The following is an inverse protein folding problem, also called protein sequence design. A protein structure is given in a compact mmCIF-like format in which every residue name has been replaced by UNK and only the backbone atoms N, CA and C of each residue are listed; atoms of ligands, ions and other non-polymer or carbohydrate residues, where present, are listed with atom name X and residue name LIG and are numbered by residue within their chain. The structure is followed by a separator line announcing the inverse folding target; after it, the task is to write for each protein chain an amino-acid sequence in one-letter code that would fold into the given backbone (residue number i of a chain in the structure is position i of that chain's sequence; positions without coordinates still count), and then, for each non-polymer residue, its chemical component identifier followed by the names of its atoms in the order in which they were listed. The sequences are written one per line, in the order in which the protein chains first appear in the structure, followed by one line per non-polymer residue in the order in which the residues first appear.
data_IF_432953131297
#
_entry.id   IF_432953131297
#
_cell.length_a   1.000
_cell.length_b   1.000
_cell.length_c   1.000
_cell.angle_alpha   90.00
_cell.angle_beta   90.00
_cell.angle_gamma   90.00
#
_symmetry.space_group_name_H-M   'P 1'
#
loop_
_entity.id
_entity.type
_entity.pdbx_description
1 polymer ?
#
# COMPACT_ATOMS: atom_id res chain seq x y z
N UNK A 1 10.42 12.77 -4.40
CA UNK A 1 10.12 13.85 -3.01
C UNK A 1 8.84 14.39 -2.68
N UNK A 2 8.87 14.18 -1.51
CA UNK A 2 7.34 14.29 -0.34
C UNK A 2 7.99 15.80 0.62
N UNK A 3 6.38 17.09 0.58
CA UNK A 3 5.98 17.77 1.66
C UNK A 3 5.29 17.33 2.27
N UNK A 4 5.38 17.27 3.68
CA UNK A 4 3.94 17.20 4.68
C UNK A 4 4.27 18.03 5.59
N UNK A 5 3.03 18.22 5.54
CA UNK A 5 2.55 18.70 7.37
C UNK A 5 1.44 17.87 7.91
N UNK A 6 1.67 17.65 9.49
CA UNK A 6 1.09 16.75 10.07
C UNK A 6 0.92 17.91 11.82
N UNK A 7 -0.09 17.53 12.08
CA UNK A 7 -0.80 18.01 12.89
C UNK A 7 -1.61 16.68 14.05
N UNK A 8 -1.31 17.24 15.19
CA UNK A 8 -1.52 15.79 16.34
C UNK A 8 -2.31 16.97 17.67
N UNK A 9 -3.52 16.31 17.96
CA UNK A 9 -3.64 16.76 18.90
C UNK A 9 -4.70 15.82 19.61
N UNK A 10 -5.13 16.20 21.22
CA UNK A 10 -5.53 15.50 22.02
C UNK A 10 -4.34 13.74 22.40
N UNK A 11 -3.34 14.66 22.63
CA UNK A 11 -2.12 13.51 23.03
C UNK A 11 -1.83 13.65 24.78
N UNK A 12 -2.32 12.37 25.28
CA UNK A 12 -2.43 12.53 26.92
C UNK A 12 -4.06 12.32 27.16
N UNK A 13 -4.76 12.94 26.12
CA UNK A 13 -6.21 12.30 27.02
C UNK A 13 -7.07 11.13 26.10
N UNK A 14 -8.01 11.26 26.49
CA UNK A 14 -9.15 10.12 26.13
C UNK A 14 -9.44 10.49 24.50
N UNK A 15 -9.35 10.71 23.95
CA UNK A 15 -9.67 11.45 23.09
C UNK A 15 -8.06 12.02 22.11
N UNK A 16 -8.08 11.76 20.91
CA UNK A 16 -6.67 12.20 20.04
C UNK A 16 -7.29 11.78 18.90
N UNK A 17 -5.95 12.88 17.80
CA UNK A 17 -6.13 12.56 16.52
C UNK A 17 -4.82 13.01 15.75
N UNK A 18 -4.56 12.85 14.39
CA UNK A 18 -3.50 13.32 13.63
C UNK A 18 -4.38 13.71 12.28
N UNK A 19 -4.12 14.95 11.89
CA UNK A 19 -4.09 15.47 10.56
C UNK A 19 -3.17 15.79 9.69
N UNK A 20 -3.25 15.18 8.13
CA UNK A 20 -1.99 14.72 7.42
C UNK A 20 -1.99 15.85 6.24
N UNK A 21 -1.37 16.64 5.77
CA UNK A 21 -1.48 16.62 4.28
C UNK A 21 -0.13 16.91 3.88
N UNK A 22 -0.17 16.55 2.58
CA UNK A 22 1.01 16.60 2.09
C UNK A 22 1.20 16.39 0.35
N UNK A 23 2.07 16.70 -0.03
CA UNK A 23 2.02 17.05 -1.69
C UNK A 23 3.14 16.23 -1.95
N UNK A 24 3.13 15.39 -2.85
CA UNK A 24 4.08 14.38 -3.52
C UNK A 24 4.54 14.15 -4.85
N UNK A 25 5.77 13.72 -5.57
CA UNK A 25 6.18 13.25 -6.40
C UNK A 25 6.50 11.90 -6.73
N UNK A 26 5.35 11.02 -6.85
CA UNK A 26 5.97 9.31 -6.66
C UNK A 26 7.21 9.13 -7.66
N UNK A 27 7.54 7.82 -7.39
CA UNK A 27 8.54 8.02 -8.14
C UNK A 27 7.90 6.68 -8.82
N UNK A 28 7.94 6.86 -10.12
CA UNK A 28 7.12 5.91 -10.59
C UNK A 28 8.04 4.25 -10.98
N UNK A 29 7.79 3.04 -10.50
CA UNK A 29 8.59 2.18 -10.82
C UNK A 29 8.19 1.32 -11.66
N UNK A 30 7.06 1.62 -12.17
CA UNK A 30 5.49 1.00 -13.17
C UNK A 30 5.95 0.75 -14.29
N UNK A 31 6.97 0.46 -15.28
CA UNK A 31 7.05 0.30 -16.47
C UNK A 31 6.58 -1.04 -16.93
N UNK A 32 5.82 -1.19 -18.13
CA UNK A 32 5.17 -1.98 -18.22
C UNK A 32 6.91 -2.70 -19.02
N UNK A 33 6.98 -4.36 -18.75
CA UNK A 33 8.54 -4.85 -18.97
C UNK A 33 9.03 -5.09 -20.58
N UNK A 34 7.45 -4.33 -21.21
CA UNK A 34 7.54 -5.20 -22.87
C UNK A 34 7.94 -3.45 -23.84
N UNK A 35 8.37 -2.62 -22.85
CA UNK A 35 8.74 -1.18 -23.41
C UNK A 35 10.55 -1.78 -23.77
N UNK A 36 10.99 -1.60 -24.56
CA UNK A 36 12.12 -1.90 -25.18
C UNK A 36 12.50 0.03 -25.57
N UNK A 37 12.83 0.46 -24.65
CA UNK A 37 13.17 1.80 -24.01
C UNK A 37 14.88 2.19 -24.58
N UNK A 38 15.40 1.24 -25.68
CA UNK A 38 16.46 1.36 -26.11
C UNK A 38 17.39 2.05 -25.25
N UNK A 39 18.17 1.82 -24.24
CA UNK A 39 19.30 2.51 -23.30
C UNK A 39 19.28 4.14 -22.83
N UNK A 40 18.22 4.95 -23.37
CA UNK A 40 18.34 6.33 -23.16
C UNK A 40 17.51 7.06 -22.51
N UNK A 41 16.12 6.50 -22.24
CA UNK A 41 14.95 7.42 -21.71
C UNK A 41 14.24 6.45 -20.67
N UNK A 42 14.83 5.51 -19.99
CA UNK A 42 14.15 5.04 -18.82
C UNK A 42 14.06 5.69 -17.40
N UNK A 43 14.71 6.75 -17.37
CA UNK A 43 14.40 8.15 -16.60
C UNK A 43 14.15 9.19 -16.44
N UNK A 44 13.62 9.45 -17.82
CA UNK A 44 12.77 10.74 -18.35
C UNK A 44 11.33 10.25 -18.15
N UNK A 45 10.89 8.69 -18.18
CA UNK A 45 9.21 8.13 -18.06
C UNK A 45 8.68 8.13 -16.70
N UNK A 46 9.95 8.65 -16.04
CA UNK A 46 9.74 7.83 -14.83
C UNK A 46 8.85 8.70 -13.59
N UNK A 47 9.56 10.33 -13.92
CA UNK A 47 9.18 11.39 -13.30
C UNK A 47 8.18 12.53 -13.10
N UNK A 48 7.38 12.23 -14.66
CA UNK A 48 6.78 13.65 -15.46
C UNK A 48 5.33 13.59 -15.00
N UNK A 49 4.92 13.50 -13.16
CA UNK A 49 3.15 13.83 -12.63
C UNK A 49 2.34 14.90 -13.15
N UNK A 50 3.55 16.62 -13.83
CA UNK A 50 3.04 17.13 -14.67
C UNK A 50 2.69 18.26 -12.96
N UNK A 51 2.06 17.78 -12.22
CA UNK A 51 1.96 18.80 -10.79
C UNK A 51 2.15 17.36 -9.48
N UNK A 52 2.27 18.12 -8.55
CA UNK A 52 2.27 17.16 -7.36
C UNK A 52 0.83 16.36 -6.80
N UNK A 53 1.26 15.26 -6.59
CA UNK A 53 -0.08 14.02 -6.18
C UNK A 53 -0.65 14.98 -4.59
N UNK A 54 -1.85 14.93 -4.41
CA UNK A 54 -1.73 15.97 -3.22
C UNK A 54 -2.48 14.57 -2.33
N UNK A 55 -2.12 14.72 -1.50
CA UNK A 55 -2.57 13.68 0.29
C UNK A 55 -3.25 14.09 1.19
N UNK A 56 -3.96 13.47 2.10
CA UNK A 56 -4.84 14.08 2.75
C UNK A 56 -5.28 12.61 3.55
N UNK A 57 -4.67 12.42 5.29
CA UNK A 57 -5.21 11.83 6.34
C UNK A 57 -5.59 12.39 7.21
N UNK A 58 -6.86 12.36 7.87
CA UNK A 58 -7.30 12.63 9.59
C UNK A 58 -7.42 11.38 9.91
N UNK A 59 -7.28 10.99 11.21
CA UNK A 59 -7.77 9.48 11.84
C UNK A 59 -7.79 10.25 13.35
N UNK A 60 -9.03 9.71 14.01
CA UNK A 60 -9.02 9.43 15.31
C UNK A 60 -8.81 8.14 16.30
N UNK A 61 -8.63 8.76 17.79
CA UNK A 61 -8.14 7.97 18.77
C UNK A 61 -8.87 8.02 20.16
N UNK A 62 -9.37 6.83 20.61
CA UNK A 62 -10.02 6.85 21.93
C UNK A 62 -9.67 6.14 22.66
N UNK A 63 -9.97 6.48 23.92
CA UNK A 63 -9.46 5.88 24.96
C UNK A 63 -7.62 5.97 25.27
N UNK A 64 -7.10 5.58 26.51
CA UNK A 64 -5.65 5.84 26.89
C UNK A 64 -5.08 5.34 25.96
N UNK A 65 -3.73 5.47 25.58
CA UNK A 65 -2.82 4.79 24.63
C UNK A 65 -2.74 3.26 25.81
N UNK A 66 -2.40 2.25 25.01
CA UNK A 66 -1.67 1.29 25.80
C UNK A 66 -0.72 0.80 25.21
N UNK A 67 0.70 0.47 25.43
CA UNK A 67 1.37 -0.64 24.64
C UNK A 67 1.18 -1.55 24.65
N UNK A 68 1.54 -1.79 23.56
CA UNK A 68 1.69 -3.43 23.38
C UNK A 68 3.06 -4.41 22.83
N UNK A 69 3.01 -6.02 22.66
CA UNK A 69 3.89 -6.46 21.95
C UNK A 69 4.21 -5.91 20.68
N UNK A 70 5.70 -5.95 20.36
CA UNK A 70 6.36 -5.13 19.07
C UNK A 70 6.57 -3.67 18.95
N UNK A 71 6.14 -2.86 20.39
CA UNK A 71 6.17 -1.13 20.69
C UNK A 71 4.67 -1.22 19.82
N UNK A 72 3.68 -1.73 19.73
CA UNK A 72 3.13 -1.20 19.26
C UNK A 72 1.83 0.00 20.12
N UNK A 73 2.06 1.13 20.14
CA UNK A 73 0.61 1.99 20.92
C UNK A 73 -0.78 1.84 19.94
N UNK A 74 -1.28 1.26 21.34
CA UNK A 74 -3.21 0.88 20.74
C UNK A 74 -3.98 1.80 21.47
N UNK A 75 -4.88 2.80 21.12
CA UNK A 75 -6.03 3.02 21.72
C UNK A 75 -6.78 1.67 21.49
N UNK A 76 -8.12 2.14 22.66
CA UNK A 76 -9.38 0.90 22.25
C UNK A 76 -10.15 0.91 21.24
N UNK A 77 -9.95 2.35 20.45
CA UNK A 77 -10.52 2.29 19.26
C UNK A 77 -9.97 3.61 18.17
N UNK A 78 -9.36 3.68 17.47
CA UNK A 78 -8.83 4.17 16.24
C UNK A 78 -9.54 4.15 14.38
N UNK A 79 -9.67 5.34 14.18
CA UNK A 79 -10.53 5.12 12.85
C UNK A 79 -9.59 6.60 11.88
N UNK A 80 -9.68 5.96 10.64
CA UNK A 80 -8.84 6.81 9.39
C UNK A 80 -9.50 6.68 8.44
N UNK A 81 -9.32 8.05 7.67
CA UNK A 81 -9.49 8.10 6.66
C UNK A 81 -8.27 9.14 6.39
N UNK A 82 -8.45 8.24 4.74
CA UNK A 82 -7.16 8.74 3.63
C UNK A 82 -7.62 8.85 1.99
N UNK A 83 -6.71 10.01 1.37
CA UNK A 83 -7.12 10.13 0.43
C UNK A 83 -5.96 10.30 -0.67
N UNK A 84 -6.24 10.26 -1.69
CA UNK A 84 -5.25 11.01 -2.72
C UNK A 84 -5.95 11.56 -4.11
N UNK A 85 -5.05 12.38 -4.59
CA UNK A 85 -5.50 13.39 -6.04
C UNK A 85 -4.35 13.62 -6.60
N UNK A 86 -4.55 12.86 -7.96
CA UNK A 86 -3.20 14.20 -8.84
C UNK A 86 -3.28 13.35 -10.53
N UNK A 87 -1.97 13.67 -10.73
CA UNK A 87 -1.79 12.76 -12.35
C UNK A 87 -0.76 12.26 -12.58
N UNK A 88 -0.98 11.33 -13.61
CA UNK A 88 0.48 10.32 -14.12
C UNK A 88 0.63 11.44 -16.08
N UNK A 89 1.40 11.02 -15.82
CA UNK A 89 1.83 11.41 -17.37
C UNK A 89 2.73 9.83 -17.37
N UNK A 90 2.06 9.96 -18.79
CA UNK A 90 2.64 8.22 -19.60
C UNK A 90 3.03 8.85 -20.56
N UNK A 91 4.52 8.55 -21.28
CA UNK A 91 5.02 8.56 -22.68
C UNK A 91 4.66 7.22 -22.91
N UNK A 92 4.14 7.37 -24.31
CA UNK A 92 3.23 6.36 -25.21
C UNK A 92 3.66 6.63 -26.47
N UNK A 93 5.33 6.30 -26.52
CA UNK A 93 6.75 6.12 -27.42
C UNK A 93 7.17 5.07 -27.63
N UNK A 94 6.05 4.69 -29.23
CA UNK A 94 6.72 3.78 -29.63
C UNK A 94 6.96 4.24 -30.87
N UNK A 95 8.31 3.94 -30.69
CA UNK A 95 9.28 3.88 -32.33
C UNK A 95 8.67 2.60 -33.24
N UNK A 96 7.67 3.58 -34.27
CA UNK A 96 7.71 2.73 -35.37
C UNK A 96 8.48 1.66 -35.89
N UNK A 97 8.20 0.60 -36.13
CA UNK A 97 9.24 -0.17 -36.95
C UNK A 97 9.55 0.46 -37.99
N UNK A 98 11.22 0.36 -38.11
CA UNK A 98 11.67 1.52 -39.12
C UNK A 98 11.49 3.36 -39.68
N UNK A 99 11.45 3.69 -38.09
CA UNK A 99 11.33 5.03 -37.99
C UNK A 99 12.15 5.63 -36.94
N UNK A 100 13.59 6.73 -37.49
CA UNK A 100 14.18 6.99 -37.26
C UNK A 100 14.35 7.80 -35.96
N UNK A 101 12.87 8.45 -36.04
CA UNK A 101 12.13 9.34 -35.20
C UNK A 101 11.36 9.02 -33.36
N UNK A 102 11.19 9.66 -32.59
CA UNK A 102 10.33 8.88 -31.91
C UNK A 102 9.26 10.20 -31.80
N UNK A 103 8.29 9.66 -31.62
CA UNK A 103 7.01 9.79 -31.84
C UNK A 103 6.54 10.02 -29.80
N UNK A 104 6.58 11.48 -29.49
CA UNK A 104 6.50 11.28 -28.26
C UNK A 104 4.97 11.91 -27.74
N UNK A 105 4.18 11.01 -28.13
CA UNK A 105 2.66 11.18 -27.31
C UNK A 105 2.39 11.21 -25.96
N UNK A 106 2.40 12.15 -24.90
CA UNK A 106 1.87 11.95 -23.75
C UNK A 106 0.50 12.11 -23.26
N UNK A 107 -0.10 10.95 -22.57
CA UNK A 107 -1.46 10.69 -21.96
C UNK A 107 -1.58 10.85 -20.49
N UNK A 108 -2.18 12.11 -20.40
CA UNK A 108 -2.55 12.14 -18.74
C UNK A 108 -3.80 11.19 -17.97
N UNK A 109 -3.23 10.47 -17.23
CA UNK A 109 -4.38 10.03 -16.61
C UNK A 109 -4.33 10.12 -14.77
N UNK A 110 -5.66 10.48 -14.78
CA UNK A 110 -5.92 10.81 -13.26
C UNK A 110 -5.52 9.79 -12.38
N UNK A 111 -5.25 10.37 -11.23
CA UNK A 111 -4.72 9.29 -9.97
C UNK A 111 -5.95 10.03 -8.87
N UNK A 112 -6.59 9.06 -8.63
CA UNK A 112 -7.53 9.28 -7.04
C UNK A 112 -7.77 7.93 -6.27
N UNK A 113 -7.67 8.28 -5.09
CA UNK A 113 -8.13 6.86 -4.31
C UNK A 113 -8.62 7.68 -2.83
N UNK A 114 -9.03 6.49 -2.25
CA UNK A 114 -9.46 6.90 -0.82
C UNK A 114 -9.36 5.42 -0.28
N UNK A 115 -9.11 5.42 1.28
CA UNK A 115 -8.95 4.56 2.07
C UNK A 115 -9.76 4.76 3.43
N UNK A 116 -9.85 3.51 4.14
CA UNK A 116 -11.01 3.70 5.47
C UNK A 116 -9.71 2.76 5.94
N UNK A 117 -9.27 3.04 6.98
CA UNK A 117 -8.60 2.30 8.30
C UNK A 117 -8.94 1.87 9.50
N UNK A 118 -9.02 1.31 10.63
CA UNK A 118 -9.63 1.09 11.78
C UNK A 118 -8.83 0.18 12.14
N UNK A 119 -8.34 0.63 13.77
CA UNK A 119 -8.92 -0.76 15.08
C UNK A 119 -9.49 -0.96 16.03
N UNK A 120 -9.45 -1.75 16.56
CA UNK A 120 -10.32 -2.12 17.85
C UNK A 120 -9.52 -3.15 18.49
N UNK A 121 -9.77 -2.62 20.04
CA UNK A 121 -9.24 -3.03 21.20
C UNK A 121 -10.52 -4.11 22.06
N UNK A 122 -10.10 -4.97 21.56
CA UNK A 122 -11.53 -6.25 21.99
C UNK A 122 -11.13 -6.72 23.50
N UNK A 123 -11.02 -5.80 24.13
CA UNK A 123 -10.20 -6.08 25.77
C UNK A 123 -9.01 -6.18 25.70
N UNK A 124 -8.74 -6.79 26.53
CA UNK A 124 -7.19 -6.78 27.32
C UNK A 124 -6.36 -7.53 26.29
N UNK A 125 -6.95 -9.11 25.50
CA UNK A 125 -6.11 -9.90 24.66
C UNK A 125 -6.53 -9.69 23.20
N UNK A 126 -7.47 -9.09 22.82
CA UNK A 126 -7.51 -9.21 21.86
C UNK A 126 -7.49 -8.01 20.73
N UNK A 127 -7.47 -7.78 19.91
CA UNK A 127 -7.64 -6.59 18.69
C UNK A 127 -7.59 -6.70 17.33
N UNK A 128 -8.77 -6.09 16.57
CA UNK A 128 -9.05 -6.17 15.31
C UNK A 128 -8.58 -5.03 15.03
N UNK A 129 -7.56 -5.25 13.43
CA UNK A 129 -7.58 -3.87 12.92
C UNK A 129 -7.40 -4.30 11.08
N UNK A 130 -7.80 -3.26 10.59
CA UNK A 130 -8.02 -3.66 9.17
C UNK A 130 -8.10 -2.37 8.03
N UNK A 131 -7.95 -2.42 6.88
CA UNK A 131 -7.85 -0.96 5.79
C UNK A 131 -8.90 -1.85 4.68
N UNK A 132 -9.85 -0.87 4.12
CA UNK A 132 -10.04 -0.94 3.04
C UNK A 132 -9.65 0.43 2.17
N UNK A 133 -9.67 -0.09 0.45
CA UNK A 133 -9.71 1.40 -0.26
C UNK A 133 -10.12 0.86 -1.31
N UNK A 134 -9.95 1.94 -2.39
CA UNK A 134 -10.26 1.82 -3.78
C UNK A 134 -9.94 3.12 -4.73
N UNK A 135 -9.84 3.27 -5.62
CA UNK A 135 -9.17 3.92 -6.23
C UNK A 135 -9.53 3.37 -8.00
N UNK A 136 -8.39 4.86 -8.45
CA UNK A 136 -7.85 4.07 -9.98
C UNK A 136 -6.24 4.92 -10.01
N UNK A 137 -5.05 4.05 -10.90
CA UNK A 137 -4.09 4.68 -10.94
C UNK A 137 -3.45 4.40 -9.50
N UNK A 138 -3.33 3.88 -8.77
CA UNK A 138 -2.63 3.39 -7.58
C UNK A 138 -1.73 2.69 -7.02
N UNK A 139 -1.13 2.30 -8.60
CA UNK A 139 0.23 1.32 -8.62
C UNK A 139 1.23 1.68 -7.96
N UNK A 140 1.80 3.22 -7.72
CA UNK A 140 2.80 3.98 -7.29
C UNK A 140 2.51 3.45 -5.84
N UNK A 141 1.42 3.54 -5.28
CA UNK A 141 1.29 3.47 -3.88
C UNK A 141 0.84 2.55 -3.53
N UNK A 142 1.44 1.09 -4.14
CA UNK A 142 1.74 -0.17 -3.86
C UNK A 142 0.14 -0.76 -3.85
N UNK A 143 -0.80 -0.29 -4.42
CA UNK A 143 -2.47 -0.78 -4.82
C UNK A 143 -2.58 -1.43 -6.18
N UNK A 144 -3.54 -2.04 -6.38
CA UNK A 144 -3.48 -2.06 -7.84
C UNK A 144 -2.64 -3.24 -8.71
N UNK A 145 -1.66 -4.09 -7.91
CA UNK A 145 -0.81 -5.22 -7.75
C UNK A 145 0.34 -4.11 -8.61
N UNK A 146 0.67 -3.05 -8.44
CA UNK A 146 1.14 -1.99 -8.66
C UNK A 146 1.11 -1.45 -10.63
N UNK A 147 -0.23 -1.95 -10.51
CA UNK A 147 -0.53 -2.03 -11.92
C UNK A 147 -1.35 0.00 -12.12
N UNK A 148 -0.90 0.63 -12.81
CA UNK A 148 -0.99 2.25 -12.83
C UNK A 148 -1.84 2.51 -13.95
N UNK A 149 -1.78 1.61 -14.87
CA UNK A 149 -2.49 2.53 -16.52
C UNK A 149 -2.04 1.46 -17.52
N UNK A 150 -3.41 0.86 -18.11
CA UNK A 150 -3.66 0.29 -19.07
C UNK A 150 -3.36 0.61 -20.16
N UNK A 151 -2.41 0.70 -21.17
CA UNK A 151 -2.15 1.31 -22.25
C UNK A 151 -2.86 0.50 -23.59
N UNK A 152 -3.76 -0.43 -23.61
CA UNK A 152 -4.66 -1.14 -24.77
C UNK A 152 -5.82 0.39 -24.43
N UNK A 153 -6.16 0.27 -23.49
CA UNK A 153 -7.41 0.98 -23.00
C UNK A 153 -7.03 2.76 -23.22
N UNK A 154 -5.53 3.04 -22.56
CA UNK A 154 -5.43 4.63 -22.31
C UNK A 154 -5.92 5.21 -21.02
N UNK A 155 -6.03 4.01 -20.12
CA UNK A 155 -6.61 4.76 -19.16
C UNK A 155 -6.03 3.95 -17.67
N UNK A 156 -6.47 4.86 -16.45
CA UNK A 156 -6.03 4.99 -15.36
C UNK A 156 -7.08 2.98 -14.88
N UNK A 157 -5.76 2.25 -14.72
CA UNK A 157 -6.43 0.78 -13.83
C UNK A 157 -7.23 1.28 -12.57
N UNK A 158 -8.47 0.55 -12.68
CA UNK A 158 -9.01 0.77 -11.15
C UNK A 158 -8.82 -0.17 -10.43
N UNK A 159 -8.83 0.15 -9.11
CA UNK A 159 -8.52 -1.17 -8.04
C UNK A 159 -8.92 -1.01 -6.52
N UNK A 160 -9.09 -2.08 -6.24
CA UNK A 160 -9.97 -1.84 -5.02
C UNK A 160 -8.85 -3.01 -3.74
N UNK A 161 -9.09 -3.38 -2.54
CA UNK A 161 -8.65 -3.63 -1.78
C UNK A 161 -8.83 -3.75 -0.50
N UNK A 162 -7.93 -4.71 0.68
CA UNK A 162 -7.83 -3.94 1.65
C UNK A 162 -7.28 -5.37 2.39
N UNK A 163 -7.15 -5.48 3.41
CA UNK A 163 -7.00 -6.28 4.49
C UNK A 163 -7.16 -6.39 6.08
N UNK A 164 -7.17 -7.17 6.51
CA UNK A 164 -8.25 -7.32 8.59
C UNK A 164 -7.17 -8.52 8.90
N UNK A 165 -6.88 -8.14 9.71
CA UNK A 165 -6.19 -9.07 11.17
C UNK A 165 -6.84 -9.03 12.42
N UNK A 166 -6.35 -9.99 12.85
CA UNK A 166 -7.10 -10.45 14.58
C UNK A 166 -5.52 -10.88 14.86
N UNK A 167 -5.35 -9.77 16.16
CA UNK A 167 -4.36 -10.34 16.83
C UNK A 167 -4.62 -10.96 18.41
N UNK A 168 -3.85 -11.67 19.00
CA UNK A 168 -4.05 -12.47 20.32
C UNK A 168 -2.79 -12.04 21.01
N UNK A 169 -3.09 -10.83 22.60
CA UNK A 169 -1.76 -10.88 22.99
C UNK A 169 -1.99 -11.89 24.82
N UNK A 170 -1.81 -13.43 24.68
CA UNK A 170 -1.85 -14.11 25.47
C UNK A 170 -1.17 -13.69 26.68
N UNK A 171 0.44 -12.56 26.26
CA UNK A 171 0.87 -12.09 27.44
C UNK A 171 1.48 -10.50 27.14
N UNK A 172 1.79 -9.59 27.73
CA UNK A 172 2.40 -8.21 26.98
C UNK A 172 3.24 -8.17 26.04
N UNK A 173 4.26 -9.14 26.17
CA UNK A 173 5.59 -9.68 25.23
C UNK A 173 5.07 -10.75 24.11
N UNK A 174 4.11 -10.94 23.73
CA UNK A 174 3.83 -12.41 22.89
C UNK A 174 2.75 -11.52 22.09
N UNK A 175 2.41 -11.49 20.73
CA UNK A 175 1.58 -11.15 20.20
C UNK A 175 1.55 -12.29 18.33
N UNK A 176 0.21 -13.06 18.74
CA UNK A 176 -0.21 -14.03 17.59
C UNK A 176 -1.29 -13.18 16.89
N UNK A 177 -0.77 -13.35 15.57
CA UNK A 177 -1.59 -12.62 14.54
C UNK A 177 -1.98 -13.35 13.31
N UNK A 178 -2.99 -13.66 12.95
CA UNK A 178 -3.27 -13.61 11.95
C UNK A 178 -4.44 -12.68 11.05
N UNK A 179 -4.21 -13.09 9.38
CA UNK A 179 -5.02 -12.29 8.83
C UNK A 179 -5.04 -12.42 7.62
N UNK A 180 -5.93 -11.58 6.85
CA UNK A 180 -6.17 -11.75 5.26
C UNK A 180 -6.39 -10.67 4.42
N UNK A 181 -5.30 -10.34 3.07
CA UNK A 181 -5.26 -9.33 2.29
C UNK A 181 -5.69 -9.35 1.22
N UNK A 182 -6.68 -8.57 0.28
CA UNK A 182 -6.42 -8.56 -1.08
C UNK A 182 -6.39 -7.40 -1.46
N UNK A 183 -5.96 -7.57 -2.74
CA UNK A 183 -5.72 -6.67 -3.95
C UNK A 183 -6.13 -6.56 -5.08
N UNK A 184 -7.35 -6.27 -5.83
CA UNK A 184 -7.57 -6.20 -7.14
C UNK A 184 -7.54 -5.10 -7.80
N UNK A 185 -7.13 -5.46 -9.31
CA UNK A 185 -7.23 -4.45 -10.55
C UNK A 185 -8.37 -4.69 -11.28
N UNK A 186 -8.89 -4.05 -12.19
CA UNK A 186 -9.75 -4.27 -12.89
C UNK A 186 -9.09 -3.28 -14.24
N UNK A 187 -9.50 -4.81 -15.64
CA UNK A 187 -9.22 -4.04 -16.72
C UNK A 187 -7.60 -3.57 -16.83
N UNK A 188 -6.81 -4.28 -16.00
CA UNK A 188 -5.56 -4.03 -16.33
C UNK A 188 -4.83 -4.11 -17.75
N UNK A 189 -5.52 -5.38 -18.24
CA UNK A 189 -4.85 -4.92 -19.67
C UNK A 189 -4.59 -6.78 -20.01
N UNK A 190 -4.77 -7.04 -21.09
CA UNK A 190 -4.07 -8.95 -21.09
C UNK A 190 -2.72 -9.48 -20.51
N UNK A 191 -2.57 -10.80 -19.72
CA UNK A 191 -1.68 -11.27 -19.48
C UNK A 191 -1.52 -10.77 -18.24
N UNK A 192 -1.70 -9.96 -17.61
CA UNK A 192 -2.01 -8.55 -16.66
C UNK A 192 -2.37 -9.46 -15.14
N UNK A 193 -1.98 -9.55 -14.12
CA UNK A 193 -2.43 -9.63 -12.88
C UNK A 193 -3.91 -9.24 -12.60
N UNK A 194 -4.82 -10.11 -11.84
CA UNK A 194 -6.30 -9.25 -12.10
C UNK A 194 -6.23 -9.22 -9.97
N UNK A 195 -5.55 -10.06 -9.16
CA UNK A 195 -5.63 -10.25 -7.77
C UNK A 195 -4.84 -10.58 -7.32
N UNK A 196 -4.39 -10.25 -6.24
CA UNK A 196 -3.21 -11.21 -5.41
C UNK A 196 -4.08 -10.90 -3.95
N UNK A 197 -3.84 -11.86 -3.58
CA UNK A 197 -4.33 -12.33 -2.05
C UNK A 197 -3.52 -12.99 -0.66
N UNK A 198 -3.38 -12.82 0.19
CA UNK A 198 -2.30 -13.46 0.83
C UNK A 198 -2.98 -13.78 2.72
N UNK A 199 -3.03 -14.87 2.53
CA UNK A 199 -3.68 -15.15 4.38
C UNK A 199 -2.09 -14.88 4.68
N UNK A 200 -2.08 -15.07 6.03
CA UNK A 200 -0.76 -14.62 6.83
C UNK A 200 -0.98 -14.83 7.94
N UNK A 201 -0.03 -15.30 8.85
CA UNK A 201 0.18 -15.75 10.28
C UNK A 201 1.68 -15.12 10.75
N UNK A 202 1.20 -14.68 12.28
CA UNK A 202 2.92 -14.14 12.48
C UNK A 202 2.97 -15.03 14.08
N UNK A 203 4.02 -15.02 14.54
CA UNK A 203 4.34 -14.27 15.93
C UNK A 203 5.51 -13.53 16.38
N UNK A 204 5.22 -12.41 17.21
CA UNK A 204 6.03 -11.81 17.20
C UNK A 204 6.36 -11.60 19.13
N UNK A 205 7.20 -11.55 18.92
CA UNK A 205 7.88 -12.11 20.93
C UNK A 205 9.15 -10.55 21.45
N UNK A 206 8.68 -10.19 22.03
CA UNK A 206 9.25 -9.20 22.99
C UNK A 206 10.25 -9.78 23.99
N UNK A 207 11.68 -10.33 23.53
CA UNK A 207 12.61 -11.08 24.54
C UNK A 207 12.65 -10.57 25.87
N UNK A 208 13.36 -9.10 25.52
CA UNK A 208 13.31 -8.12 26.63
C UNK A 208 13.39 -6.46 25.58
N UNK A 209 14.07 -5.77 26.48
CA UNK A 209 13.71 -4.71 26.25
C UNK A 209 14.53 -4.14 24.93
N UNK A 210 15.39 -5.19 24.86
CA UNK A 210 16.30 -4.41 23.29
C UNK A 210 16.04 -6.03 22.32
N UNK A 211 15.30 -6.81 22.50
CA UNK A 211 15.49 -7.97 21.47
C UNK A 211 14.30 -8.47 21.13
N UNK A 212 14.31 -8.11 19.74
CA UNK A 212 12.39 -9.22 19.56
C UNK A 212 12.88 -9.84 18.53
N UNK A 213 12.04 -11.21 18.57
CA UNK A 213 11.48 -11.77 17.44
C UNK A 213 10.57 -12.05 17.00
N UNK A 214 10.61 -12.10 14.96
CA UNK A 214 9.31 -12.37 14.85
C UNK A 214 9.03 -13.79 13.67
N UNK A 215 8.43 -14.51 13.47
CA UNK A 215 8.31 -15.54 12.74
C UNK A 215 6.88 -15.27 12.01
N UNK A 216 6.72 -15.10 10.89
CA UNK A 216 5.59 -14.88 9.18
C UNK A 216 5.59 -15.85 8.74
N UNK A 217 4.31 -16.68 8.63
CA UNK A 217 3.78 -17.58 7.54
C UNK A 217 3.06 -17.20 6.29
N UNK A 218 3.34 -16.35 5.20
CA UNK A 218 2.04 -16.15 4.03
C UNK A 218 1.78 -17.41 3.36
N UNK A 219 0.37 -17.49 2.85
CA UNK A 219 0.09 -18.46 1.79
C UNK A 219 -0.64 -17.06 0.82
N UNK A 220 0.13 -17.18 -0.18
CA UNK A 220 -0.15 -16.20 -1.74
C UNK A 220 -1.13 -16.98 -2.99
N UNK A 221 -2.21 -16.27 -3.19
CA UNK A 221 -2.58 -16.61 -4.42
C UNK A 221 -2.87 -15.41 -5.26
N UNK A 222 -2.01 -15.67 -6.88
CA UNK A 222 -2.25 -14.49 -7.58
C UNK A 222 -3.24 -14.99 -8.59
N UNK A 223 -4.08 -14.33 -8.76
CA UNK A 223 -4.66 -14.44 -10.39
C UNK A 223 -4.41 -13.69 -11.24
N UNK A 224 -4.69 -14.23 -12.84
CA UNK A 224 -4.07 -13.50 -13.97
C UNK A 224 -5.34 -13.71 -14.98
N UNK A 225 -5.21 -13.01 -15.82
CA UNK A 225 -6.45 -12.62 -17.24
C UNK A 225 -5.97 -14.00 -17.52
N UNK A 226 -4.59 -14.48 -18.35
CA UNK A 226 -5.22 -15.01 -18.90
C UNK A 226 -4.18 -16.64 -18.39
N UNK A 227 -3.31 -16.53 -17.56
CA UNK A 227 -2.49 -17.75 -17.27
C UNK A 227 -2.92 -18.82 -15.73
N UNK A 228 -3.94 -18.69 -15.34
CA UNK A 228 -4.61 -19.42 -14.05
C UNK A 228 -4.13 -19.20 -12.88
N UNK A 229 -4.74 -19.35 -11.53
CA UNK A 229 -3.82 -18.89 -10.54
C UNK A 229 -2.51 -19.08 -10.16
N UNK A 230 -1.82 -18.71 -9.40
CA UNK A 230 -0.56 -18.97 -8.93
C UNK A 230 -0.66 -19.22 -7.42
N UNK A 231 0.02 -20.30 -6.55
CA UNK A 231 0.17 -19.91 -5.28
C UNK A 231 1.56 -19.69 -4.77
N UNK A 232 1.91 -19.03 -3.78
CA UNK A 232 3.39 -19.79 -3.00
C UNK A 232 3.21 -19.76 -1.61
N UNK A 233 4.09 -19.99 -1.33
CA UNK A 233 4.13 -19.99 0.63
C UNK A 233 5.62 -19.00 0.36
N UNK A 234 5.40 -18.56 1.67
CA UNK A 234 6.77 -17.33 1.90
C UNK A 234 6.82 -17.34 3.80
N UNK A 235 7.97 -17.96 3.92
CA UNK A 235 8.02 -17.66 5.43
C UNK A 235 9.20 -16.38 5.81
N UNK A 236 8.75 -15.54 6.91
CA UNK A 236 10.07 -14.83 7.05
C UNK A 236 10.50 -14.73 8.91
N UNK A 237 11.21 -14.60 8.73
CA UNK A 237 11.83 -14.20 10.11
C UNK A 237 12.62 -12.89 10.24
N UNK A 238 12.19 -12.21 11.61
CA UNK A 238 12.57 -11.11 11.78
C UNK A 238 13.94 -10.90 13.02
N UNK A 239 14.79 -10.46 12.84
CA UNK A 239 15.55 -10.36 14.48
C UNK A 239 15.46 -8.77 14.38
N UNK A 240 15.46 -8.12 15.63
CA UNK A 240 15.24 -6.66 15.79
C UNK A 240 15.92 -6.17 17.05
N UNK A 241 16.98 -5.83 16.74
CA UNK A 241 17.49 -5.09 18.19
C UNK A 241 17.62 -3.67 18.44
N UNK A 242 16.66 -3.01 19.77
CA UNK A 242 16.53 -1.57 19.79
C UNK A 242 17.93 -0.96 20.89
N UNK A 243 18.12 -0.07 20.66
CA UNK A 243 19.47 0.31 20.87
C UNK A 243 18.71 1.84 21.57
#
# INVERSE_FOLDING_TARGET
PQFRVEDTFGSGTAFGGIAQLAASSPITTALPKDVDLGNLQQQELVEDNGWPNLEARLAFGFGPIRERAGGRQLRPLELGVSGVVGQLRVLDNIRPTGATTLVSDRTVVNVWGTALDGQVALGRHLALSGELYTGQGLGEYMAGIFQTYNRGTNRAVPTSGGWAQLSLYPVDELRLTVGYGIDHAVDAGTFTLQANSTLFANVVWDVNAWLQLGLEANYKLTAYDSFGDKNAWVVISQVMFRL
#
